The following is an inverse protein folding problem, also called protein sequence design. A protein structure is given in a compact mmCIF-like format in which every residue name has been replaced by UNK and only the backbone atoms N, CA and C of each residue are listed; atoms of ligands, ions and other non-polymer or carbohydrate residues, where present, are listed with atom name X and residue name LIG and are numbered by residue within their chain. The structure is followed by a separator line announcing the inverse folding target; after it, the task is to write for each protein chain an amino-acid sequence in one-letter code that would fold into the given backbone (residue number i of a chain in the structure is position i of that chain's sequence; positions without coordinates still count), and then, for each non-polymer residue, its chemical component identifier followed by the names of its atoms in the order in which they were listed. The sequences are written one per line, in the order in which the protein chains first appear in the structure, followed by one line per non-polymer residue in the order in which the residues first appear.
data_IF_791370369085
#
_entry.id   IF_791370369085
#
_cell.length_a   1.000
_cell.length_b   1.000
_cell.length_c   1.000
_cell.angle_alpha   90.00
_cell.angle_beta   90.00
_cell.angle_gamma   90.00
#
_symmetry.space_group_name_H-M   'P 1'
#
loop_
_entity.id
_entity.type
_entity.pdbx_description
1 polymer ?
#
# COMPACT_ATOMS: atom_id res chain seq x y z
N UNK A 1 3.72 20.11 0.35
CA UNK A 1 4.35 19.40 -0.18
C UNK A 1 4.94 18.07 0.25
N UNK A 2 4.77 17.07 -0.07
CA UNK A 2 5.43 15.81 -0.12
C UNK A 2 6.38 15.47 -1.15
N UNK A 3 7.48 15.97 -0.64
CA UNK A 3 8.67 15.86 -1.73
C UNK A 3 10.14 16.58 -1.51
N UNK A 4 11.26 16.14 -2.19
CA UNK A 4 12.17 16.58 -2.10
C UNK A 4 12.31 17.63 -2.68
N UNK A 5 12.91 19.47 -2.10
CA UNK A 5 13.25 20.19 -2.99
C UNK A 5 14.52 19.89 -3.56
N UNK A 6 14.76 19.41 -4.96
CA UNK A 6 15.99 19.84 -5.08
C UNK A 6 16.33 21.14 -6.63
N UNK A 7 17.48 21.23 -6.48
CA UNK A 7 17.75 22.37 -7.75
C UNK A 7 16.53 22.95 -8.36
N UNK A 8 15.85 23.49 -7.84
CA UNK A 8 14.64 24.89 -7.42
C UNK A 8 13.70 23.79 -8.02
N UNK A 9 13.00 23.12 -7.92
CA UNK A 9 11.53 21.89 -8.44
C UNK A 9 11.27 21.16 -7.09
N UNK A 10 10.18 20.50 -7.36
CA UNK A 10 9.48 19.91 -6.64
C UNK A 10 9.33 18.52 -6.91
N UNK A 11 10.69 17.58 -5.92
CA UNK A 11 10.67 16.08 -6.64
C UNK A 11 9.61 15.28 -6.03
N UNK A 12 8.64 15.27 -6.22
CA UNK A 12 7.48 14.18 -5.93
C UNK A 12 8.45 12.44 -5.56
N UNK A 13 8.05 12.20 -4.14
CA UNK A 13 7.67 10.85 -3.91
C UNK A 13 7.54 9.72 -4.60
N UNK A 14 6.81 9.85 -5.99
CA UNK A 14 6.41 9.24 -6.92
C UNK A 14 7.61 9.19 -7.94
N UNK A 15 7.99 10.11 -8.40
CA UNK A 15 9.32 10.18 -8.70
C UNK A 15 10.60 9.74 -8.51
N UNK A 16 10.91 9.98 -6.97
CA UNK A 16 12.18 9.00 -6.30
C UNK A 16 11.81 7.46 -6.45
N UNK A 17 10.48 7.18 -6.26
CA UNK A 17 10.35 5.39 -5.98
C UNK A 17 10.07 5.28 -7.58
N UNK A 18 9.82 6.02 -8.84
CA UNK A 18 9.64 5.60 -10.21
C UNK A 18 10.78 5.30 -10.23
N UNK A 19 12.13 6.60 -10.72
CA UNK A 19 13.23 6.38 -10.45
C UNK A 19 14.21 5.37 -9.97
N UNK A 20 14.26 5.03 -8.33
CA UNK A 20 14.48 3.41 -8.26
C UNK A 20 14.15 2.50 -8.31
N UNK A 21 12.86 2.24 -9.08
CA UNK A 21 12.50 1.41 -9.91
C UNK A 21 13.07 0.88 -11.13
N UNK A 22 13.01 2.25 -11.92
CA UNK A 22 13.72 1.96 -13.00
C UNK A 22 15.44 1.79 -13.06
N UNK A 23 15.64 2.12 -11.76
CA UNK A 23 17.29 2.09 -11.30
C UNK A 23 17.21 0.44 -10.96
N UNK A 24 16.99 -0.17 -10.57
CA UNK A 24 16.64 -1.50 -9.86
C UNK A 24 16.65 -2.16 -11.51
N UNK A 25 15.43 -1.97 -12.18
CA UNK A 25 15.41 -2.74 -13.43
C UNK A 25 16.28 -2.60 -14.49
N UNK A 26 17.56 -1.25 -14.53
CA UNK A 26 18.46 -1.24 -15.59
C UNK A 26 19.62 -2.06 -15.28
N UNK A 27 19.41 -2.15 -13.34
CA UNK A 27 20.70 -2.89 -12.81
C UNK A 27 20.10 -4.57 -13.03
N UNK A 28 19.41 -5.03 -13.35
CA UNK A 28 19.00 -6.49 -13.69
C UNK A 28 18.94 -6.77 -14.80
N UNK A 29 18.86 -6.00 -15.99
CA UNK A 29 19.45 -5.98 -16.62
C UNK A 29 20.48 -6.10 -17.43
N UNK A 30 21.63 -4.94 -16.85
CA UNK A 30 23.10 -5.35 -17.15
C UNK A 30 23.63 -6.17 -16.91
N UNK A 31 23.13 -6.92 -15.36
CA UNK A 31 23.58 -8.32 -14.66
C UNK A 31 23.13 -9.28 -15.75
N UNK A 32 22.31 -9.16 -16.61
CA UNK A 32 21.45 -10.34 -17.59
C UNK A 32 22.43 -9.78 -19.07
N UNK A 33 23.61 -8.94 -19.45
CA UNK A 33 24.42 -8.58 -20.64
C UNK A 33 23.21 -7.64 -21.40
N UNK A 34 22.47 -7.03 -21.16
CA UNK A 34 21.42 -6.16 -21.74
C UNK A 34 21.79 -4.56 -21.05
N UNK A 35 22.86 -3.87 -22.05
CA UNK A 35 23.70 -2.68 -21.42
C UNK A 35 23.27 -1.83 -22.81
N UNK A 36 22.66 -2.11 -24.04
CA UNK A 36 22.31 -1.12 -25.06
C UNK A 36 21.19 -0.12 -24.60
N UNK A 37 20.98 1.29 -24.66
CA UNK A 37 19.71 1.81 -23.69
C UNK A 37 18.63 1.44 -24.61
N UNK A 38 18.73 1.62 -25.77
CA UNK A 38 17.59 0.75 -26.56
C UNK A 38 16.97 -0.21 -26.16
N UNK A 39 17.48 -1.54 -25.86
CA UNK A 39 17.02 -2.59 -25.59
C UNK A 39 17.10 -2.75 -24.17
N UNK A 40 17.66 -1.79 -23.50
CA UNK A 40 16.84 -1.36 -21.79
C UNK A 40 15.58 -0.61 -22.42
N UNK A 41 15.35 0.44 -22.74
CA UNK A 41 13.82 0.54 -22.77
C UNK A 41 12.91 -0.34 -23.79
N UNK A 42 13.30 -1.15 -24.68
CA UNK A 42 12.61 -2.29 -25.32
C UNK A 42 12.31 -3.29 -24.21
N UNK A 43 13.34 -3.86 -23.42
CA UNK A 43 12.86 -4.84 -22.78
C UNK A 43 12.02 -4.53 -21.35
N UNK A 44 11.84 -2.93 -20.94
CA UNK A 44 11.53 -2.40 -19.79
C UNK A 44 10.11 -2.48 -20.39
N UNK A 45 9.54 -1.74 -21.96
CA UNK A 45 8.53 -1.72 -22.42
C UNK A 45 7.83 -3.29 -22.74
N UNK A 46 8.70 -3.97 -22.94
CA UNK A 46 8.03 -5.42 -22.96
C UNK A 46 7.73 -5.95 -22.25
N UNK A 47 8.48 -5.90 -20.64
CA UNK A 47 7.75 -6.38 -19.82
C UNK A 47 6.82 -5.65 -19.07
N UNK A 48 6.57 -4.51 -19.34
CA UNK A 48 4.98 -3.66 -19.32
C UNK A 48 4.12 -4.35 -19.90
N UNK A 49 4.45 -4.70 -20.97
CA UNK A 49 3.61 -5.22 -22.49
C UNK A 49 2.90 -6.69 -21.99
N UNK A 50 3.61 -7.82 -21.23
CA UNK A 50 3.62 -8.83 -20.92
C UNK A 50 2.58 -8.95 -19.41
N UNK A 51 3.19 -8.34 -18.10
CA UNK A 51 2.63 -8.53 -17.11
C UNK A 51 1.28 -7.53 -17.42
N UNK A 52 0.17 -8.21 -16.83
CA UNK A 52 -0.97 -7.54 -16.68
C UNK A 52 -1.25 -7.25 -15.45
N UNK A 53 -2.02 -5.92 -15.13
CA UNK A 53 -2.05 -5.35 -13.53
C UNK A 53 -3.05 -6.18 -12.54
N UNK A 54 -3.60 -6.98 -13.49
CA UNK A 54 -3.99 -8.72 -12.61
C UNK A 54 -3.42 -9.59 -12.17
N UNK A 55 -2.33 -9.74 -13.02
CA UNK A 55 -0.98 -10.69 -12.49
C UNK A 55 -0.50 -9.50 -11.52
N UNK A 56 0.83 -8.40 -11.48
CA UNK A 56 0.95 -7.58 -10.00
C UNK A 56 0.02 -7.56 -9.47
N UNK A 57 -0.99 -7.92 -9.00
CA UNK A 57 -1.95 -7.52 -8.08
C UNK A 57 -1.99 -8.69 -7.49
N UNK A 58 -2.02 -10.08 -7.94
CA UNK A 58 -2.00 -11.30 -7.61
C UNK A 58 -0.75 -11.38 -6.71
N UNK A 59 0.72 -11.21 -7.13
CA UNK A 59 1.74 -10.98 -7.08
C UNK A 59 1.64 -10.21 -5.44
N UNK A 60 1.47 -9.18 -5.78
CA UNK A 60 1.56 -7.90 -4.80
C UNK A 60 0.84 -8.89 -3.59
N UNK A 61 -0.38 -9.34 -3.40
CA UNK A 61 -1.06 -10.03 -3.05
C UNK A 61 -0.48 -11.52 -1.73
N UNK A 62 0.37 -11.77 -2.92
CA UNK A 62 0.96 -13.37 -2.24
C UNK A 62 2.16 -12.46 -1.35
N UNK A 63 3.10 -11.26 -1.99
CA UNK A 63 4.31 -10.80 -0.91
C UNK A 63 3.51 -10.50 0.04
N UNK A 64 2.35 -9.66 0.13
CA UNK A 64 1.70 -8.79 1.16
C UNK A 64 1.42 -9.71 2.04
N UNK A 65 0.92 -11.21 1.68
CA UNK A 65 0.40 -12.05 3.00
C UNK A 65 1.32 -12.77 3.59
N UNK A 66 3.20 -12.78 2.77
CA UNK A 66 4.03 -13.30 3.21
C UNK A 66 4.65 -12.37 4.70
N UNK A 67 4.38 -11.22 4.32
CA UNK A 67 5.43 -10.36 4.80
C UNK A 67 3.92 -9.77 6.28
N UNK A 68 2.58 -10.04 6.34
CA UNK A 68 1.83 -9.66 6.76
C UNK A 68 0.59 -10.88 7.70
N UNK A 69 0.77 -11.67 7.08
CA UNK A 69 -0.15 -12.92 7.15
C UNK A 69 -1.66 -12.56 7.08
N UNK A 70 -1.79 -11.34 6.36
CA UNK A 70 -2.93 -10.78 6.23
C UNK A 70 -3.07 -10.51 3.99
N UNK A 71 -4.34 -10.96 3.34
CA UNK A 71 -4.43 -10.37 2.04
C UNK A 71 -4.49 -9.31 1.67
N UNK A 72 -4.11 -8.53 0.97
CA UNK A 72 -4.23 -7.43 0.32
C UNK A 72 -5.50 -6.79 -0.15
N UNK A 73 -6.13 -8.12 -1.02
CA UNK A 73 -7.60 -7.55 -1.42
C UNK A 73 -8.70 -9.01 -0.94
N UNK A 74 -9.59 -8.18 -0.79
CA UNK A 74 -10.38 -9.53 -0.66
C UNK A 74 -10.57 -10.12 -1.70
N UNK A 75 -10.87 -11.72 -1.20
CA UNK A 75 -11.31 -12.95 -2.55
C UNK A 75 -11.97 -12.47 -3.29
N UNK A 76 -13.23 -11.98 -2.94
CA UNK A 76 -14.50 -11.34 -3.31
C UNK A 76 -14.25 -10.43 -4.56
N UNK A 77 -13.45 -9.70 -4.63
CA UNK A 77 -13.12 -8.28 -5.66
C UNK A 77 -12.24 -9.24 -6.65
N UNK A 78 -11.49 -9.98 -6.51
CA UNK A 78 -10.44 -10.76 -7.57
C UNK A 78 -11.62 -11.53 -8.36
N UNK A 79 -12.77 -12.93 -7.41
CA UNK A 79 -13.22 -13.85 -8.47
C UNK A 79 -14.44 -12.40 -9.23
N UNK A 80 -14.70 -11.32 -8.48
CA UNK A 80 -16.08 -10.62 -9.74
C UNK A 80 -15.46 -10.10 -10.98
N UNK A 81 -14.16 -9.35 -10.74
CA UNK A 81 -13.56 -8.18 -11.74
C UNK A 81 -12.55 -9.30 -12.58
N UNK A 82 -11.84 -11.19 -12.05
CA UNK A 82 -11.29 -11.92 -13.06
C UNK A 82 -12.45 -12.03 -14.08
N UNK A 83 -13.90 -12.39 -13.11
CA UNK A 83 -14.79 -13.12 -14.48
C UNK A 83 -15.31 -11.61 -15.36
N UNK A 84 -14.96 -10.31 -14.96
CA UNK A 84 -15.47 -9.30 -16.18
C UNK A 84 -14.48 -9.16 -16.81
N UNK A 85 -13.50 -9.75 -16.77
CA UNK A 85 -12.16 -9.17 -17.84
C UNK A 85 -11.85 -9.62 -19.17
N UNK A 86 -13.03 -10.78 -19.01
CA UNK A 86 -12.96 -11.43 -20.69
C UNK A 86 -11.66 -11.66 -20.85
N UNK A 87 -10.86 -12.07 -19.60
CA UNK A 87 -9.12 -12.27 -19.94
C UNK A 87 -9.23 -13.65 -20.50
N UNK A 88 -8.47 -13.78 -21.36
CA UNK A 88 -8.09 -14.61 -22.18
C UNK A 88 -7.05 -15.92 -21.55
N UNK A 89 -8.09 -16.76 -21.51
CA UNK A 89 -7.30 -18.26 -21.02
C UNK A 89 -5.78 -18.48 -20.98
N UNK A 90 -4.92 -18.74 -22.29
CA UNK A 90 -3.74 -18.59 -22.16
C UNK A 90 -3.03 -17.59 -21.92
N UNK A 91 -3.36 -15.82 -21.37
CA UNK A 91 -2.57 -15.01 -20.61
C UNK A 91 -2.52 -16.05 -19.46
N UNK A 92 -3.91 -16.15 -19.16
CA UNK A 92 -3.87 -16.28 -17.28
C UNK A 92 -2.59 -17.52 -17.15
N UNK A 93 -2.88 -19.07 -18.21
CA UNK A 93 -1.94 -19.84 -18.34
C UNK A 93 -0.49 -19.48 -18.06
N UNK A 94 -0.19 -18.31 -18.81
CA UNK A 94 1.47 -18.14 -18.57
C UNK A 94 1.91 -17.78 -17.16
N UNK A 95 1.14 -17.37 -15.99
CA UNK A 95 1.52 -16.47 -14.62
C UNK A 95 1.63 -17.84 -13.81
N UNK A 96 0.84 -19.10 -14.89
CA UNK A 96 0.15 -20.25 -13.70
C UNK A 96 0.76 -21.55 -14.04
N UNK A 97 1.64 -21.87 -15.19
CA UNK A 97 2.56 -23.15 -14.80
C UNK A 97 3.52 -23.14 -14.07
N UNK A 98 3.62 -24.34 -13.63
CA UNK A 98 3.75 -25.68 -14.36
C UNK A 98 3.13 -26.84 -13.90
N UNK A 99 2.35 -27.83 -14.69
CA UNK A 99 1.66 -28.70 -15.05
C UNK A 99 0.53 -28.94 -13.86
N UNK A 100 -1.16 -28.88 -14.32
CA UNK A 100 -2.21 -29.86 -14.95
C UNK A 100 -3.08 -29.75 -15.50
N UNK A 101 -3.22 -30.72 -16.04
CA UNK A 101 -4.35 -31.02 -17.73
C UNK A 101 -6.04 -30.51 -16.60
N UNK A 102 -6.43 -29.93 -15.99
CA UNK A 102 -8.33 -29.63 -16.33
C UNK A 102 -8.67 -28.41 -15.65
N UNK A 103 -8.02 -27.05 -16.11
CA UNK A 103 -8.79 -25.54 -15.62
C UNK A 103 -9.71 -25.31 -16.13
N UNK A 104 -10.53 -25.66 -16.79
CA UNK A 104 -11.79 -25.16 -17.18
C UNK A 104 -13.32 -25.15 -16.18
N UNK A 105 -12.80 -25.90 -15.24
CA UNK A 105 -13.90 -25.51 -14.01
C UNK A 105 -13.36 -25.51 -12.25
N UNK A 106 -11.97 -24.36 -12.43
CA UNK A 106 -11.41 -24.23 -11.09
C UNK A 106 -12.20 -22.65 -10.74
N UNK A 107 -12.96 -23.02 -10.08
CA UNK A 107 -13.10 -21.48 -8.89
C UNK A 107 -11.87 -20.60 -8.92
N UNK A 108 -12.10 -19.53 -8.98
CA UNK A 108 -10.98 -18.02 -8.60
C UNK A 108 -10.15 -18.00 -6.93
N UNK A 109 -11.26 -18.77 -6.21
CA UNK A 109 -10.85 -19.09 -4.88
C UNK A 109 -9.26 -20.03 -4.76
N UNK A 110 -9.62 -21.44 -5.58
CA UNK A 110 -9.07 -21.96 -5.97
C UNK A 110 -7.68 -21.57 -6.57
N UNK A 111 -7.71 -20.74 -7.35
CA UNK A 111 -6.74 -19.94 -7.80
C UNK A 111 -5.72 -19.05 -6.91
N UNK A 112 -6.55 -18.04 -6.04
CA UNK A 112 -5.45 -17.85 -5.22
C UNK A 112 -5.23 -18.62 -3.81
N UNK A 113 -5.94 -19.68 -3.52
CA UNK A 113 -5.71 -20.37 -2.41
C UNK A 113 -4.52 -21.54 -3.19
N UNK A 114 -4.28 -21.99 -4.42
CA UNK A 114 -3.44 -22.74 -4.92
C UNK A 114 -1.99 -21.94 -5.28
N UNK A 115 -2.12 -20.78 -5.77
CA UNK A 115 -0.91 -20.02 -5.18
C UNK A 115 -0.26 -19.53 -4.11
N UNK A 116 -1.22 -19.26 -2.78
CA UNK A 116 -0.90 -19.69 -1.86
C UNK A 116 -0.26 -21.30 -1.31
N UNK A 117 -0.68 -21.94 -1.76
CA UNK A 117 -0.39 -23.43 -1.35
C UNK A 117 0.39 -23.39 -2.03
N UNK A 118 0.97 -23.49 -3.77
CA UNK A 118 2.19 -23.06 -4.95
C UNK A 118 3.15 -22.59 -3.96
N UNK A 119 2.87 -21.41 -3.21
CA UNK A 119 4.13 -21.08 -2.75
C UNK A 119 4.50 -21.07 -1.64
N UNK A 120 3.59 -22.17 -0.68
CA UNK A 120 3.93 -23.32 0.72
C UNK A 120 4.70 -23.77 0.31
N UNK A 121 4.64 -24.58 -1.09
CA UNK A 121 5.12 -25.92 -1.00
C UNK A 121 6.48 -25.63 -2.19
N UNK A 122 6.97 -24.28 -2.05
CA UNK A 122 8.14 -23.95 -3.07
C UNK A 122 7.96 -24.04 -4.33
N UNK A 123 6.85 -23.90 -5.02
CA UNK A 123 6.65 -24.30 -6.40
C UNK A 123 5.72 -23.04 -6.88
N UNK A 124 5.84 -21.63 -6.47
CA UNK A 124 5.16 -20.71 -7.15
C UNK A 124 5.98 -20.03 -7.77
N UNK A 125 5.91 -20.42 -9.39
CA UNK A 125 6.71 -19.08 -10.17
C UNK A 125 6.70 -18.27 -10.37
N UNK A 126 7.84 -17.38 -9.02
CA UNK A 126 7.85 -16.18 -8.79
C UNK A 126 8.00 -15.17 -10.56
N UNK A 127 7.47 -13.96 -10.80
CA UNK A 127 7.93 -12.89 -11.62
C UNK A 127 9.47 -12.89 -11.22
N UNK A 128 10.82 -12.02 -11.54
CA UNK A 128 11.76 -12.14 -11.60
C UNK A 128 12.20 -11.32 -10.13
N UNK A 129 11.53 -10.48 -9.78
CA UNK A 129 11.62 -9.53 -8.60
C UNK A 129 10.14 -9.80 -7.69
N UNK A 130 10.10 -9.84 -6.44
CA UNK A 130 9.23 -9.53 -5.08
C UNK A 130 8.46 -7.81 -5.49
N UNK A 131 7.37 -7.54 -5.68
CA UNK A 131 7.37 -6.32 -5.56
C UNK A 131 7.09 -5.89 -4.09
N UNK A 132 8.14 -4.43 -4.18
CA UNK A 132 8.05 -3.55 -2.72
C UNK A 132 7.35 -3.45 -1.39
N UNK A 133 6.11 -3.90 -1.88
CA UNK A 133 5.07 -3.49 -1.27
C UNK A 133 4.70 -2.39 -0.33
N UNK A 134 5.46 -1.41 -0.43
CA UNK A 134 5.46 0.17 -0.08
C UNK A 134 4.35 0.84 0.24
N UNK A 135 4.05 1.88 0.90
CA UNK A 135 3.12 2.49 0.48
C UNK A 135 2.78 3.51 -0.89
N UNK A 136 3.81 4.09 -0.88
CA UNK A 136 3.92 4.16 -2.53
C UNK A 136 3.92 3.38 -3.62
N UNK A 137 4.54 2.52 -3.63
CA UNK A 137 4.08 1.46 -4.48
C UNK A 137 2.64 1.26 -4.47
N UNK A 138 2.19 0.60 -3.55
CA UNK A 138 0.56 0.21 -3.75
C UNK A 138 0.00 1.21 -4.02
N UNK A 139 0.20 2.81 -3.67
CA UNK A 139 -0.64 4.05 -4.29
C UNK A 139 -0.35 4.28 -5.71
N UNK A 140 0.45 4.08 -6.11
CA UNK A 140 1.09 3.90 -7.69
C UNK A 140 0.03 2.83 -8.14
N UNK A 141 0.47 1.97 -7.58
CA UNK A 141 -0.28 0.76 -8.18
C UNK A 141 -1.83 0.87 -8.32
N UNK A 142 -2.40 1.60 -7.48
CA UNK A 142 -4.08 1.89 -7.71
C UNK A 142 -4.04 2.51 -8.22
N UNK A 143 -3.60 3.53 -8.59
CA UNK A 143 -3.65 4.94 -9.57
C UNK A 143 -3.48 4.49 -10.86
N UNK A 144 -2.53 3.09 -11.34
CA UNK A 144 -2.28 2.80 -12.54
C UNK A 144 -3.84 1.86 -12.91
N UNK A 145 -3.56 1.25 -11.63
CA UNK A 145 -5.00 0.00 -12.10
C UNK A 145 -6.61 0.75 -12.02
N UNK A 146 -6.31 2.15 -11.50
CA UNK A 146 -8.01 2.82 -11.76
C UNK A 146 -7.89 3.58 -13.31
N UNK A 147 -6.89 4.40 -13.35
CA UNK A 147 -6.66 4.51 -14.79
C UNK A 147 -7.15 3.61 -16.25
N UNK A 148 -6.58 2.17 -15.59
CA UNK A 148 -6.64 1.25 -17.06
C UNK A 148 -8.01 0.96 -16.53
N UNK A 149 -8.97 0.71 -15.76
CA UNK A 149 -9.94 -0.19 -15.62
C UNK A 149 -11.17 1.10 -15.11
N UNK A 150 -11.16 1.87 -14.23
CA UNK A 150 -11.79 3.03 -13.81
C UNK A 150 -12.63 2.37 -12.33
N UNK A 151 -11.47 1.35 -12.66
CA UNK A 151 -12.47 0.64 -11.18
C UNK A 151 -11.12 1.13 -10.02
N UNK A 152 -11.29 1.20 -8.61
CA UNK A 152 -10.66 1.50 -7.39
C UNK A 152 -10.45 0.51 -7.04
N UNK A 153 -9.13 -0.07 -5.97
CA UNK A 153 -8.59 -1.13 -5.91
C UNK A 153 -9.74 -0.92 -4.18
N UNK A 154 -9.60 -2.12 -3.44
CA UNK A 154 -10.20 -2.15 -1.69
C UNK A 154 -8.77 -2.19 -1.36
N UNK A 155 -8.02 -1.56 -1.28
CA UNK A 155 -6.32 -2.00 -0.79
C UNK A 155 -6.19 -0.40 -0.07
N UNK A 156 -6.97 0.90 0.37
CA UNK A 156 -6.68 1.70 0.86
C UNK A 156 -6.24 1.77 2.36
N UNK A 157 -7.46 0.95 2.52
CA UNK A 157 -6.93 0.47 4.30
C UNK A 157 -5.40 0.78 4.49
N UNK A 158 -4.68 -0.68 4.02
CA UNK A 158 -3.68 -1.24 3.81
C UNK A 158 -2.57 0.04 3.26
N UNK A 159 -2.68 0.68 2.34
CA UNK A 159 -2.15 1.92 2.11
C UNK A 159 -1.98 2.57 3.48
N UNK A 160 -3.29 3.03 3.67
CA UNK A 160 -3.03 3.88 5.05
C UNK A 160 -2.76 3.74 6.27
N UNK A 161 -2.64 2.51 6.59
CA UNK A 161 -1.75 1.63 7.90
C UNK A 161 -0.33 1.79 7.86
N UNK A 162 0.58 1.54 6.23
CA UNK A 162 1.57 1.85 6.75
C UNK A 162 1.96 3.16 5.97
N UNK A 163 1.09 3.97 5.25
CA UNK A 163 1.82 5.42 5.26
C UNK A 163 1.60 6.23 6.94
N UNK A 164 0.62 5.51 7.26
CA UNK A 164 0.74 5.91 8.80
C UNK A 164 1.62 5.80 9.44
N UNK A 165 2.13 4.26 9.64
CA UNK A 165 3.47 3.70 10.44
C UNK A 165 4.56 4.47 9.92
N UNK A 166 4.93 5.01 8.95
CA UNK A 166 5.91 5.41 8.37
C UNK A 166 6.11 6.88 9.14
N UNK A 167 4.99 7.29 8.19
CA UNK A 167 4.82 8.88 8.89
C UNK A 167 5.00 9.20 10.34
N UNK A 168 4.36 8.37 11.13
CA UNK A 168 4.36 8.45 12.66
C UNK A 168 4.97 7.46 13.69
N UNK A 169 6.08 6.81 12.97
CA UNK A 169 6.55 5.78 13.27
C UNK A 169 6.22 5.13 14.67
N UNK A 170 5.25 4.18 14.25
CA UNK A 170 4.33 2.92 14.96
C UNK A 170 4.57 1.81 14.31
N UNK A 171 4.77 0.84 15.33
CA UNK A 171 4.75 -0.38 14.58
C UNK A 171 3.12 -0.94 14.51
N UNK A 172 3.00 -2.23 13.66
CA UNK A 172 1.96 -2.31 13.00
C UNK A 172 2.14 -3.68 13.70
N UNK A 173 0.48 -4.07 14.76
CA UNK A 173 0.81 -5.30 15.23
C UNK A 173 0.18 -6.32 13.65
N UNK A 174 0.43 -7.66 14.12
CA UNK A 174 -0.20 -8.75 13.63
C UNK A 174 -1.37 -8.61 13.53
N UNK A 175 -2.18 -9.14 11.83
CA UNK A 175 -3.52 -9.40 11.74
C UNK A 175 -4.43 -9.69 12.64
N UNK A 176 -4.03 -10.24 14.03
CA UNK A 176 -5.23 -10.96 15.03
C UNK A 176 -5.04 -10.26 16.06
N UNK A 177 -4.02 -8.63 16.38
CA UNK A 177 -4.16 -8.00 17.54
C UNK A 177 -5.84 -7.38 18.11
N UNK A 178 -5.80 -7.55 18.87
CA UNK A 178 -7.67 -7.05 19.18
C UNK A 178 -7.15 -5.89 19.63
N UNK A 179 -8.18 -4.79 18.67
CA UNK A 179 -8.59 -3.47 19.14
C UNK A 179 -7.57 -2.47 18.76
N UNK A 180 -6.45 -2.38 18.14
CA UNK A 180 -5.81 -1.08 17.33
C UNK A 180 -4.86 -1.89 16.52
N UNK A 181 -4.54 -1.08 15.57
CA UNK A 181 -3.57 -1.32 14.29
C UNK A 181 -2.43 -1.46 14.29
N UNK A 182 -1.93 -0.52 15.58
CA UNK A 182 -0.34 -0.95 15.63
C UNK A 182 -0.31 -0.20 17.40
N UNK A 183 1.05 -0.06 17.48
CA UNK A 183 1.69 0.73 18.79
C UNK A 183 2.71 1.57 18.86
N UNK A 184 2.52 3.01 18.86
CA UNK A 184 3.68 4.01 19.06
C UNK A 184 5.34 3.22 19.20
N UNK A 185 5.95 2.99 17.99
CA UNK A 185 7.39 2.66 18.75
C UNK A 185 7.93 3.72 19.89
N UNK A 186 8.61 2.76 20.42
CA UNK A 186 9.25 4.09 21.75
C UNK A 186 10.46 4.97 20.89
N UNK A 187 10.07 6.29 21.09
CA UNK A 187 10.71 7.28 20.44
C UNK A 187 11.49 7.28 21.26
N UNK A 188 12.67 8.42 20.46
CA UNK A 188 13.19 9.49 21.62
C UNK A 188 12.04 10.69 21.80
N UNK A 189 12.28 12.08 21.15
CA UNK A 189 11.68 13.53 21.60
C UNK A 189 10.02 13.18 21.90
N UNK A 190 9.08 12.20 21.50
CA UNK A 190 7.88 11.85 22.01
C UNK A 190 7.70 10.92 22.81
N UNK A 191 8.41 10.74 23.88
CA UNK A 191 8.40 9.90 25.29
C UNK A 191 6.83 9.58 25.59
N UNK A 192 5.72 10.95 25.75
CA UNK A 192 4.53 10.72 26.00
C UNK A 192 3.86 9.83 25.19
N UNK A 193 3.90 10.04 24.15
CA UNK A 193 3.30 8.55 22.83
C UNK A 193 3.91 7.38 23.04
N UNK A 194 4.84 6.52 24.20
CA UNK A 194 5.81 5.74 24.02
C UNK A 194 4.78 4.51 24.36
N UNK A 195 4.53 3.60 23.64
CA UNK A 195 3.43 2.52 23.62
C UNK A 195 2.30 2.58 23.49
N UNK A 196 1.81 3.62 23.29
CA UNK A 196 0.15 3.97 22.99
C UNK A 196 -0.05 3.83 21.84
N UNK A 197 -1.08 2.83 21.65
CA UNK A 197 -2.22 1.93 21.22
C UNK A 197 -2.46 2.76 19.85
N UNK A 198 -2.50 2.81 18.64
CA UNK A 198 -2.83 3.57 17.71
C UNK A 198 -3.90 2.97 16.61
N UNK A 199 -4.88 3.50 16.48
CA UNK A 199 -5.79 3.33 15.39
C UNK A 199 -5.50 4.10 14.01
N UNK A 200 -5.85 3.24 13.01
CA UNK A 200 -6.10 4.19 11.37
C UNK A 200 -7.30 3.80 11.29
N UNK A 201 -7.56 5.04 10.48
CA UNK A 201 -8.80 4.71 9.76
C UNK A 201 -8.20 6.00 8.59
N UNK A 202 -8.62 5.12 7.09
CA UNK A 202 -8.25 5.83 5.71
C UNK A 202 -9.72 6.31 5.47
N UNK A 203 -9.45 7.78 5.19
CA UNK A 203 -10.79 8.63 3.70
C UNK A 203 -10.28 7.70 2.35
N UNK A 204 -10.72 7.94 1.72
CA UNK A 204 -10.91 6.78 0.05
C UNK A 204 -11.17 7.71 -0.69
N UNK A 205 -10.48 7.85 -2.00
CA UNK A 205 -10.82 8.57 -2.97
C UNK A 205 -11.96 8.83 -3.62
N UNK A 206 -12.85 7.53 -2.98
CA UNK A 206 -14.26 7.73 -3.38
C UNK A 206 -15.20 8.75 -2.40
N UNK A 207 -14.85 8.70 -1.07
CA UNK A 207 -15.42 9.41 -0.47
C UNK A 207 -15.67 10.54 -0.42
N UNK A 208 -17.15 10.85 -0.35
CA UNK A 208 -17.88 12.35 -1.14
C UNK A 208 -17.40 13.28 0.02
N UNK A 209 -17.32 13.00 1.42
CA UNK A 209 -17.29 13.26 2.48
C UNK A 209 -15.79 13.07 3.33
N UNK A 210 -14.94 14.12 3.74
CA UNK A 210 -13.61 13.50 4.52
C UNK A 210 -14.02 13.07 6.02
N UNK A 211 -14.65 12.55 6.11
CA UNK A 211 -14.81 12.10 7.48
C UNK A 211 -14.27 10.60 7.97
N UNK A 212 -13.85 10.26 8.81
CA UNK A 212 -13.58 9.03 9.39
C UNK A 212 -14.75 8.45 10.61
N UNK A 213 -15.08 7.29 10.92
CA UNK A 213 -16.19 6.64 11.82
C UNK A 213 -15.22 5.63 13.11
N UNK A 214 -14.96 6.21 13.78
CA UNK A 214 -14.42 4.87 14.99
C UNK A 214 -14.90 4.60 16.36
N UNK A 215 -14.53 3.10 16.11
CA UNK A 215 -15.66 2.64 18.00
C UNK A 215 -14.90 3.08 19.14
N UNK A 216 -15.95 3.53 19.74
CA UNK A 216 -15.05 4.42 21.42
C UNK A 216 -14.79 3.59 21.71
N UNK A 217 -15.96 2.16 22.16
CA UNK A 217 -15.09 0.68 22.89
C UNK A 217 -13.93 0.00 22.36
N UNK A 218 -13.64 0.32 20.89
CA UNK A 218 -11.86 0.18 20.94
C UNK A 218 -10.86 0.63 22.17
N UNK A 219 -9.83 -0.06 22.16
CA UNK A 219 -8.59 0.11 22.52
C UNK A 219 -7.57 0.59 22.29
N UNK A 220 -7.67 2.01 22.10
CA UNK A 220 -6.83 2.56 21.03
C UNK A 220 -6.33 3.90 22.02
N UNK A 221 -5.34 4.79 21.79
CA UNK A 221 -4.92 6.20 22.65
C UNK A 221 -4.47 7.10 21.22
N UNK A 222 -4.37 7.18 20.49
CA UNK A 222 -4.43 7.86 19.21
C UNK A 222 -5.29 7.48 17.76
N UNK A 223 -5.67 8.38 17.34
CA UNK A 223 -6.33 7.86 15.90
C UNK A 223 -5.32 8.45 14.94
N UNK A 224 -4.53 7.84 14.12
CA UNK A 224 -4.01 8.67 12.69
C UNK A 224 -4.76 8.32 11.79
N UNK A 225 -5.66 9.52 11.40
CA UNK A 225 -6.70 9.65 9.77
C UNK A 225 -5.39 9.25 8.77
N UNK A 226 -6.10 9.09 7.57
CA UNK A 226 -5.19 9.16 6.46
C UNK A 226 -6.55 9.22 5.35
N UNK A 227 -5.79 10.55 4.58
CA UNK A 227 -6.58 10.94 3.75
C UNK A 227 -5.82 10.71 2.44
N UNK A 228 -6.35 9.77 1.36
CA UNK A 228 -6.17 9.79 -0.11
C UNK A 228 -7.17 10.48 -0.77
N UNK A 229 -6.78 11.52 -1.41
CA UNK A 229 -7.55 12.20 -2.39
C UNK A 229 -7.87 11.89 -3.91
N UNK A 230 -8.84 12.39 -4.89
CA UNK A 230 -9.03 11.25 -6.02
C UNK A 230 -7.95 11.65 -7.25
N UNK A 231 -6.91 12.44 -6.61
CA UNK A 231 -5.68 12.63 -7.43
C UNK A 231 -4.76 11.86 -6.96
N UNK A 232 -5.23 10.99 -6.01
CA UNK A 232 -4.22 9.98 -5.39
C UNK A 232 -2.99 11.12 -4.23
N UNK A 233 -3.32 11.82 -3.89
CA UNK A 233 -2.35 12.53 -3.10
C UNK A 233 -2.67 12.06 -1.56
N UNK A 234 -1.48 11.56 -1.32
CA UNK A 234 -1.87 11.04 0.98
C UNK A 234 -1.64 11.95 1.81
N UNK A 235 -2.08 12.08 2.18
CA UNK A 235 -1.71 13.13 3.82
C UNK A 235 -2.34 12.49 5.40
N UNK A 236 -1.97 12.45 6.19
CA UNK A 236 -2.35 12.24 7.63
C UNK A 236 -2.47 12.82 9.05
N UNK A 237 -3.20 12.98 9.85
CA UNK A 237 -2.88 13.32 11.17
C UNK A 237 -3.20 12.48 11.87
N UNK A 238 -1.84 12.37 13.14
CA UNK A 238 -2.51 11.76 14.29
C UNK A 238 -3.29 12.34 15.37
N UNK A 239 -3.78 11.69 16.30
CA UNK A 239 -4.63 12.92 16.64
C UNK A 239 -5.17 11.67 18.24
N UNK A 240 -4.28 12.74 19.20
CA UNK A 240 -4.98 11.75 20.62
C UNK A 240 -6.15 11.90 21.05
N UNK A 241 -6.51 10.79 21.44
CA UNK A 241 -7.84 10.03 21.90
C UNK A 241 -8.96 11.18 22.95
N UNK A 242 -7.78 11.55 23.83
CA UNK A 242 -8.35 12.94 24.95
C UNK A 242 -8.86 14.22 24.06
N UNK A 243 -8.60 14.00 23.05
CA UNK A 243 -8.81 15.55 21.83
C UNK A 243 -10.42 15.62 21.26
N UNK A 244 -10.53 14.41 21.16
CA UNK A 244 -11.53 13.85 20.31
C UNK A 244 -13.19 13.81 21.29
N UNK A 245 -14.16 14.06 20.50
CA UNK A 245 -15.84 14.53 21.49
C UNK A 245 -15.83 13.59 22.14
N UNK A 246 -16.44 13.76 23.56
CA UNK A 246 -16.81 12.87 23.75
C UNK A 246 -18.45 12.46 23.90
N UNK A 247 -18.75 11.39 24.34
CA UNK A 247 -20.04 10.96 24.46
C UNK A 247 -20.42 9.40 24.71
N UNK A 248 -21.85 9.09 24.58
CA UNK A 248 -21.95 7.82 24.82
C UNK A 248 -22.50 6.83 23.48
N UNK A 249 -22.82 7.65 22.61
CA UNK A 249 -22.35 6.91 21.15
C UNK A 249 -21.52 6.03 20.57
N UNK A 250 -22.01 4.61 20.35
CA UNK A 250 -20.88 3.53 20.00
C UNK A 250 -20.05 3.72 19.33
N UNK A 251 -19.90 4.96 18.19
CA UNK A 251 -19.32 5.75 16.97
C UNK A 251 -19.05 6.79 17.18
N UNK A 252 -18.13 7.45 17.05
CA UNK A 252 -18.00 9.11 16.92
C UNK A 252 -17.14 8.66 15.23
N UNK A 253 -18.31 10.26 14.63
CA UNK A 253 -17.34 10.48 13.77
C UNK A 253 -16.34 11.98 13.49
N UNK A 254 -15.49 11.73 13.22
CA UNK A 254 -14.47 12.54 12.88
C UNK A 254 -14.33 13.10 11.20
N UNK A 255 -14.49 15.14 11.17
CA UNK A 255 -14.08 15.04 9.97
C UNK A 255 -12.84 15.55 9.66
N UNK A 256 -12.31 15.81 8.51
CA UNK A 256 -10.92 15.59 8.44
C UNK A 256 -10.44 17.24 8.77
N UNK A 257 -11.10 18.10 8.35
CA UNK A 257 -10.86 19.62 9.32
C UNK A 257 -10.96 19.81 9.97
N UNK A 258 -11.83 19.52 11.10
CA UNK A 258 -11.95 19.63 12.46
C UNK A 258 -10.70 19.22 13.07
N UNK A 259 -9.66 18.89 12.79
CA UNK A 259 -8.37 18.32 13.96
C UNK A 259 -6.96 19.08 13.17
N UNK A 260 -5.96 19.21 13.36
CA UNK A 260 -4.73 19.68 12.86
C UNK A 260 -4.19 17.98 13.77
N UNK A 261 -2.71 17.64 13.84
CA UNK A 261 -2.51 16.65 13.25
C UNK A 261 -1.27 17.18 15.15
N UNK A 262 -1.31 16.21 15.98
CA UNK A 262 -0.86 16.23 17.35
C UNK A 262 0.99 15.88 17.11
N UNK A 263 1.37 15.14 15.93
CA UNK A 263 2.59 15.16 15.37
C UNK A 263 3.22 16.38 14.63
N UNK A 264 3.94 16.81 15.94
CA UNK A 264 4.67 18.22 14.75
C UNK A 264 5.50 17.68 13.73
N UNK A 265 5.37 17.68 12.32
CA UNK A 265 5.71 17.68 11.27
C UNK A 265 6.97 17.26 11.92
N UNK A 266 7.76 16.31 11.42
CA UNK A 266 9.22 16.38 11.47
C UNK A 266 9.91 16.79 9.96
N UNK A 267 9.47 18.14 10.01
CA UNK A 267 10.07 18.82 8.87
C UNK A 267 11.29 18.84 9.18
N UNK A 268 12.57 18.13 8.14
CA UNK A 268 13.36 17.88 7.71
C UNK A 268 14.55 19.15 8.19
N UNK A 269 13.94 20.71 8.27
CA UNK A 269 14.08 22.06 8.39
C UNK A 269 15.19 21.89 9.54
N UNK A 270 14.48 22.04 10.95
CA UNK A 270 15.16 22.61 12.08
C UNK A 270 16.28 21.71 13.21
N UNK A 271 17.23 21.86 12.40
CA UNK A 271 18.55 22.07 13.15
C UNK A 271 19.65 22.50 12.61
N UNK A 272 19.05 23.41 12.10
CA UNK A 272 20.54 24.60 11.62
C UNK A 272 19.81 25.82 12.79
N UNK A 273 21.28 25.36 13.74
CA UNK A 273 21.20 26.44 14.97
C UNK A 273 22.00 27.45 13.96
N UNK A 274 21.90 28.74 14.61
CA UNK A 274 22.21 30.23 14.07
C UNK A 274 23.23 29.91 14.68
N UNK A 275 24.65 29.42 14.36
CA UNK A 275 25.91 30.03 14.72
C UNK A 275 26.29 31.54 14.87
N UNK A 276 26.66 32.27 16.05
CA UNK A 276 26.87 33.46 16.05
C UNK A 276 28.40 32.95 16.60
#
# INVERSE_FOLDING_TARGET
MDGIWDDGEWISWDEINTHIYLQEKRSELELRGITDEKDVLEAIARDEDETTLVEELLHASVAYYRAHNRYLAPYSFFKKHVDSLSLNPKKLKYALSDSFEDFDNISPQYLFARDVELYKKGKFNHPRTTPPISYGWLLSFADRYYKEYEQHLPIYGEIGERYAADRFGFTQNPAQAQGSDGRMAKPGHEAQLANVLVEVKTITPIKSEPFVTVKRSGNWGVLAIVKIDPDMRIDGKLIKRSRLPKGDEPHMRIHWDDYSSDHLEISPEYQASPVT
#
